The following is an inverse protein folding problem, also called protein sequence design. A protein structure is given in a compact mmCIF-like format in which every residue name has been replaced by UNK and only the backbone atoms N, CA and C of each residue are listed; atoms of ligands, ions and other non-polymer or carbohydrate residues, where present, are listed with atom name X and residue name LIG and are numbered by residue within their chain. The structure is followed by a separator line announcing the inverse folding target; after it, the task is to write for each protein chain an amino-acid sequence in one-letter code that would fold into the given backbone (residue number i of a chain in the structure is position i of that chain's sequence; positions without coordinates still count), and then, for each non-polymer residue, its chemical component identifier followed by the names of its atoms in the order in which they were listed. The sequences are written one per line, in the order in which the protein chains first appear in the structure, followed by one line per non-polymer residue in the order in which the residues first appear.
data_IF_658653013157
#
_entry.id   IF_658653013157
#
_cell.length_a   1.000
_cell.length_b   1.000
_cell.length_c   1.000
_cell.angle_alpha   90.00
_cell.angle_beta   90.00
_cell.angle_gamma   90.00
#
_symmetry.space_group_name_H-M   'P 1'
#
loop_
_entity.id
_entity.type
_entity.pdbx_description
1 polymer ?
#
# COMPACT_ATOMS: atom_id res chain seq x y z
N UNK A 1 20.69 2.84 5.59
CA UNK A 1 19.27 3.50 5.44
C UNK A 1 18.37 2.58 3.72
N UNK A 2 17.49 2.15 3.85
CA UNK A 2 16.86 1.33 2.89
C UNK A 2 15.38 1.85 2.72
N UNK A 3 14.63 1.60 1.22
CA UNK A 3 13.98 1.82 0.96
C UNK A 3 12.39 0.75 0.47
N UNK A 4 11.56 1.36 1.62
CA UNK A 4 10.50 0.47 1.47
C UNK A 4 9.47 0.65 0.55
N UNK A 5 8.97 0.05 -0.34
CA UNK A 5 7.55 0.71 -0.52
C UNK A 5 6.37 0.23 -0.29
N UNK A 6 5.86 0.68 0.58
CA UNK A 6 4.28 0.36 1.09
C UNK A 6 2.86 0.56 -0.09
N UNK A 7 1.98 -0.32 0.30
CA UNK A 7 1.14 -0.14 -0.89
C UNK A 7 -0.35 -0.02 0.51
N UNK A 8 -0.83 0.78 0.20
CA UNK A 8 -2.12 2.00 1.53
C UNK A 8 -3.52 1.33 1.22
N UNK A 9 -4.25 0.86 1.42
CA UNK A 9 -5.99 0.72 1.07
C UNK A 9 -6.86 1.07 2.03
N UNK A 10 -7.94 1.94 1.89
CA UNK A 10 -8.81 1.41 3.10
C UNK A 10 -10.67 1.74 2.58
N UNK A 11 -11.37 0.97 2.93
CA UNK A 11 -12.95 1.06 2.22
C UNK A 11 -13.66 1.20 3.52
N UNK A 12 -13.52 1.59 4.60
CA UNK A 12 -14.46 1.71 5.52
C UNK A 12 -14.00 3.36 6.61
N UNK A 13 -15.14 3.63 7.02
CA UNK A 13 -15.30 5.23 7.61
C UNK A 13 -14.16 5.95 6.68
N UNK A 14 -13.62 6.97 7.53
CA UNK A 14 -12.90 8.26 6.62
C UNK A 14 -11.77 7.65 6.17
N UNK A 15 -11.78 7.49 5.01
CA UNK A 15 -10.97 6.33 4.38
C UNK A 15 -9.52 7.40 4.12
N UNK A 16 -9.81 8.65 3.54
CA UNK A 16 -8.41 9.43 3.53
C UNK A 16 -8.13 9.90 4.52
N UNK A 17 -8.44 9.86 5.80
CA UNK A 17 -8.11 10.07 7.12
C UNK A 17 -7.42 8.70 7.69
N UNK A 18 -7.87 7.82 7.21
CA UNK A 18 -6.88 6.85 7.32
C UNK A 18 -5.96 6.33 6.96
N UNK A 19 -6.11 6.43 5.46
CA UNK A 19 -4.03 6.55 5.17
C UNK A 19 -3.22 7.62 5.32
N UNK A 20 -4.07 8.70 5.49
CA UNK A 20 -2.82 9.87 6.50
C UNK A 20 -2.54 9.46 7.86
N UNK A 21 -3.52 8.62 8.70
CA UNK A 21 -2.90 8.45 9.91
C UNK A 21 -1.95 6.76 9.86
N UNK A 22 -1.90 6.29 8.93
CA UNK A 22 -0.95 5.43 8.45
C UNK A 22 0.24 5.99 8.10
N UNK A 23 0.49 6.97 7.32
CA UNK A 23 1.53 7.76 6.99
C UNK A 23 2.05 8.44 7.96
N UNK A 24 1.34 8.67 9.00
CA UNK A 24 1.82 9.58 10.94
C UNK A 24 2.29 8.56 11.68
N UNK A 25 1.50 7.29 11.75
CA UNK A 25 2.17 6.41 12.40
C UNK A 25 3.19 5.53 12.08
N UNK A 26 3.55 5.14 10.98
CA UNK A 26 4.43 4.09 10.14
C UNK A 26 6.03 5.01 10.84
N UNK A 27 5.62 6.58 10.35
CA UNK A 27 7.11 7.47 10.55
C UNK A 27 7.28 7.28 12.52
N UNK A 28 6.20 7.23 12.92
CA UNK A 28 6.65 7.42 14.27
C UNK A 28 7.26 5.57 14.80
N UNK A 29 7.18 4.60 14.05
CA UNK A 29 7.22 3.29 13.35
C UNK A 29 8.91 3.42 13.22
N UNK A 30 9.32 4.87 12.98
CA UNK A 30 10.93 4.22 12.21
C UNK A 30 10.57 4.27 10.23
N UNK A 31 9.85 4.24 10.13
CA UNK A 31 9.04 4.21 8.89
C UNK A 31 8.50 5.21 7.68
N UNK A 32 9.58 6.11 7.45
CA UNK A 32 8.94 7.49 6.99
C UNK A 32 9.02 7.53 5.96
N UNK A 33 7.66 7.82 5.19
CA UNK A 33 7.63 8.40 3.91
C UNK A 33 7.96 9.72 3.38
N UNK A 34 8.23 9.69 2.23
CA UNK A 34 9.33 10.64 1.49
C UNK A 34 8.62 10.44 0.17
N UNK A 35 8.04 10.08 -0.17
CA UNK A 35 7.06 10.29 -1.67
C UNK A 35 5.87 9.29 -1.57
N UNK A 36 4.74 10.40 -2.21
CA UNK A 36 3.33 9.31 -1.93
C UNK A 36 2.85 9.63 -3.54
N UNK A 37 2.36 8.85 -3.68
CA UNK A 37 0.94 8.46 -5.25
C UNK A 37 0.31 9.95 -4.99
N UNK A 38 -0.72 9.84 -6.23
CA UNK A 38 -1.98 10.20 -5.40
C UNK A 38 -2.90 9.64 -4.95
N UNK A 39 -4.11 9.81 -4.04
CA UNK A 39 -4.93 8.74 -4.03
C UNK A 39 -6.33 8.26 -5.01
N UNK A 40 -6.21 7.17 -5.30
CA UNK A 40 -6.93 6.38 -6.05
C UNK A 40 -8.48 5.93 -5.62
N UNK A 41 -9.40 6.24 -6.05
CA UNK A 41 -10.63 5.65 -5.63
C UNK A 41 -10.59 4.26 -7.02
N UNK A 42 -11.10 2.68 -5.94
CA UNK A 42 -11.15 2.11 -6.82
C UNK A 42 -12.26 1.27 -6.87
N UNK A 43 -13.12 0.28 -7.45
CA UNK A 43 -14.35 -0.06 -7.08
C UNK A 43 -13.52 -1.79 -6.71
N UNK A 44 -14.25 -2.38 -5.65
CA UNK A 44 -13.87 -3.63 -4.90
C UNK A 44 -13.75 -4.45 -6.06
N UNK A 45 -13.02 -5.79 -6.32
CA UNK A 45 -12.72 -6.84 -6.99
C UNK A 45 -13.34 -8.12 -6.02
N UNK A 46 -14.26 -8.30 -6.56
CA UNK A 46 -14.65 -9.85 -5.53
C UNK A 46 -15.13 -9.29 -4.61
N UNK A 47 -15.75 -10.70 -3.85
CA UNK A 47 -16.22 -9.91 -2.28
C UNK A 47 -17.81 -9.91 -2.34
N UNK A 48 -18.40 -9.34 -1.45
CA UNK A 48 -20.11 -9.47 -1.73
C UNK A 48 -20.02 -8.38 -2.28
N UNK A 49 -21.47 -8.25 -2.52
CA UNK A 49 -22.10 -7.20 -3.31
C UNK A 49 -22.37 -5.62 -2.45
N UNK A 50 -22.16 -4.49 -2.61
CA UNK A 50 -22.47 -3.61 -1.94
C UNK A 50 -21.15 -2.99 -0.83
N UNK A 51 -19.76 -3.71 -1.34
CA UNK A 51 -19.01 -3.03 -0.56
C UNK A 51 -18.36 -1.44 -1.04
N UNK A 52 -18.02 -0.58 -0.21
CA UNK A 52 -17.60 0.77 -0.48
C UNK A 52 -16.30 0.50 -1.61
N UNK A 53 -16.11 1.53 -2.47
CA UNK A 53 -14.80 1.45 -3.18
C UNK A 53 -14.13 1.89 -1.91
N UNK A 54 -12.56 1.29 -2.82
CA UNK A 54 -11.39 1.03 -1.70
C UNK A 54 -10.56 2.61 -2.23
N UNK A 55 -9.95 3.66 -1.20
CA UNK A 55 -8.75 4.71 -1.53
C UNK A 55 -7.00 3.46 -1.20
N UNK A 56 -6.82 3.90 -2.08
CA UNK A 56 -5.28 3.77 -2.61
C UNK A 56 -4.56 4.33 -2.50
N UNK A 57 -3.20 4.04 -2.09
CA UNK A 57 -2.25 5.02 -2.34
C UNK A 57 -0.83 4.00 -2.59
N UNK A 58 0.23 4.43 -2.82
CA UNK A 58 1.67 3.89 -2.68
C UNK A 58 2.44 5.09 -2.80
N UNK A 59 3.29 4.25 -1.14
CA UNK A 59 4.01 5.51 -0.73
C UNK A 59 5.88 4.59 -1.00
N UNK A 60 6.68 5.62 -0.90
CA UNK A 60 7.92 5.14 -0.57
C UNK A 60 8.74 5.80 0.62
N UNK A 61 9.19 4.61 1.40
CA UNK A 61 9.71 4.98 2.44
C UNK A 61 11.02 4.88 3.10
N UNK A 62 11.90 5.20 3.97
CA UNK A 62 13.13 5.51 4.22
C UNK A 62 12.95 4.70 5.46
N UNK A 63 13.97 3.71 5.82
CA UNK A 63 14.21 3.34 7.12
C UNK A 63 15.33 2.55 6.90
N UNK A 64 15.70 2.26 8.53
CA UNK A 64 16.65 1.55 9.07
C UNK A 64 16.46 0.09 9.57
N UNK A 65 15.01 0.11 9.38
CA UNK A 65 14.59 -1.38 9.47
C UNK A 65 14.67 -2.72 8.29
N UNK A 66 14.73 -3.60 9.09
CA UNK A 66 14.97 -4.95 8.06
C UNK A 66 13.79 -4.98 7.48
N UNK A 67 13.41 -6.14 6.31
CA UNK A 67 12.22 -6.41 5.81
C UNK A 67 10.75 -6.56 6.91
N UNK A 68 11.31 -7.89 7.59
CA UNK A 68 10.60 -7.90 8.60
C UNK A 68 10.12 -7.05 9.72
N UNK A 69 11.12 -6.44 10.01
CA UNK A 69 10.78 -5.08 10.98
C UNK A 69 9.53 -3.82 10.41
N UNK A 70 9.97 -3.61 9.25
CA UNK A 70 9.17 -3.04 8.18
C UNK A 70 7.54 -3.61 8.24
N UNK A 71 7.69 -4.71 8.08
CA UNK A 71 6.48 -5.75 8.21
C UNK A 71 5.55 -5.84 9.36
N UNK A 72 6.32 -6.27 10.22
CA UNK A 72 6.11 -5.65 12.37
C UNK A 72 5.17 -4.58 12.44
N UNK A 73 5.79 -3.30 11.80
CA UNK A 73 5.54 -2.27 11.72
C UNK A 73 3.86 -1.57 11.12
N UNK A 74 4.61 -1.81 10.14
CA UNK A 74 2.87 -2.35 9.34
C UNK A 74 1.70 -2.76 9.98
N UNK A 75 1.85 -4.11 10.38
CA UNK A 75 1.20 -4.80 11.07
C UNK A 75 0.73 -4.31 12.79
N UNK A 76 1.38 -3.73 13.17
CA UNK A 76 1.30 -2.65 14.45
C UNK A 76 0.39 -1.50 13.99
N UNK A 77 0.80 -0.46 12.74
CA UNK A 77 -0.16 0.43 12.60
C UNK A 77 -1.62 0.14 12.18
N UNK A 78 -2.02 -0.92 11.37
CA UNK A 78 -3.22 -1.90 11.37
C UNK A 78 -4.16 -2.15 12.19
N UNK A 79 -2.92 -2.35 13.45
CA UNK A 79 -4.08 -2.96 14.62
C UNK A 79 -4.31 -1.47 15.45
N UNK A 80 -3.27 -0.96 15.28
CA UNK A 80 -3.61 0.50 15.69
C UNK A 80 -4.85 1.32 15.56
N UNK A 81 -4.72 1.52 14.14
CA UNK A 81 -6.61 2.00 13.52
C UNK A 81 -7.57 1.24 13.24
N UNK A 82 -7.15 0.02 13.45
CA UNK A 82 -8.72 -1.08 13.70
C UNK A 82 -8.99 -1.08 15.03
N UNK A 83 -7.79 -0.82 16.21
CA UNK A 83 -8.15 -0.80 17.31
C UNK A 83 -9.73 0.48 17.99
N UNK A 84 -9.34 1.56 17.04
CA UNK A 84 -10.32 2.82 16.88
C UNK A 84 -11.68 2.70 16.05
N UNK A 85 -11.98 1.20 15.77
CA UNK A 85 -13.30 1.27 15.46
C UNK A 85 -13.90 -0.38 15.73
N UNK A 86 -14.91 -0.62 15.86
CA UNK A 86 -15.31 -1.80 17.29
C UNK A 86 -16.28 -2.29 15.52
N UNK A 87 -15.28 -2.57 14.42
CA UNK A 87 -16.14 -3.22 13.64
C UNK A 87 -15.55 -5.06 13.60
N UNK A 88 -16.43 -5.99 13.78
CA UNK A 88 -16.24 -7.47 14.01
C UNK A 88 -16.16 -7.99 12.81
N UNK A 89 -16.59 -7.29 11.84
CA UNK A 89 -17.38 -8.34 10.91
C UNK A 89 -16.73 -7.61 9.43
N UNK A 90 -15.71 -8.28 8.29
CA UNK A 90 -16.12 -7.61 7.14
C UNK A 90 -13.94 -6.83 6.91
N UNK A 91 -14.24 -5.22 6.29
CA UNK A 91 -13.06 -5.21 5.77
C UNK A 91 -12.36 -4.41 6.54
N UNK A 92 -11.20 -4.44 6.72
CA UNK A 92 -10.36 -3.13 7.96
C UNK A 92 -10.33 -2.41 7.30
N UNK A 93 -9.65 -1.52 8.61
CA UNK A 93 -10.09 0.06 8.28
C UNK A 93 -8.81 0.52 7.25
N UNK A 94 -7.98 -0.01 7.21
CA UNK A 94 -6.54 -0.01 6.57
C UNK A 94 -5.74 -1.28 6.76
N UNK A 95 -5.38 -1.77 5.03
CA UNK A 95 -4.28 -2.42 4.77
C UNK A 95 -3.27 -1.86 4.51
N UNK A 96 -1.72 -2.72 4.72
CA UNK A 96 -0.58 -2.12 4.70
C UNK A 96 0.09 -3.42 4.07
N UNK A 97 0.31 -3.17 2.93
CA UNK A 97 1.60 -4.41 2.16
C UNK A 97 2.64 -3.63 2.26
N UNK A 98 4.00 -4.88 2.13
CA UNK A 98 5.08 -4.23 1.76
C UNK A 98 5.03 -4.80 0.39
N UNK A 99 5.03 -3.80 -0.79
CA UNK A 99 5.50 -3.96 -2.35
C UNK A 99 6.91 -4.44 -2.47
N UNK A 100 7.75 -3.80 -1.72
CA UNK A 100 9.27 -3.89 -2.27
C UNK A 100 10.00 -3.28 -0.81
N UNK A 101 11.20 -3.99 -0.93
CA UNK A 101 12.29 -3.46 -0.21
C UNK A 101 13.50 -3.88 -0.85
N UNK A 102 14.06 -2.15 -1.53
CA UNK A 102 15.28 -2.23 -2.11
C UNK A 102 15.20 -3.04 -3.08
N UNK A 103 15.97 -3.97 -3.51
CA UNK A 103 16.01 -5.07 -4.39
C UNK A 103 15.99 -6.24 -3.74
N UNK A 104 15.40 -6.43 -2.68
CA UNK A 104 15.52 -7.93 -1.91
C UNK A 104 14.60 -8.85 -2.74
N UNK A 105 15.20 -10.25 -2.80
CA UNK A 105 14.02 -10.97 -3.04
C UNK A 105 13.72 -12.18 -1.66
N UNK A 106 12.51 -12.28 -1.17
CA UNK A 106 12.46 -12.70 -0.19
C UNK A 106 10.91 -13.63 -0.18
N UNK A 107 11.01 -14.67 -0.03
CA UNK A 107 10.07 -15.60 -0.44
C UNK A 107 9.94 -17.04 0.76
N UNK A 108 9.00 -16.06 1.49
CA UNK A 108 9.07 -16.60 3.00
C UNK A 108 7.26 -17.08 2.92
N UNK A 109 6.79 -17.87 4.24
CA UNK A 109 5.16 -17.61 4.54
C UNK A 109 4.62 -16.41 4.87
N UNK A 110 5.07 -15.54 5.72
CA UNK A 110 4.86 -14.82 6.01
C UNK A 110 5.12 -13.28 5.41
N UNK A 111 6.17 -13.46 4.28
CA UNK A 111 6.33 -12.09 3.75
C UNK A 111 7.22 -12.58 2.70
N UNK A 112 7.09 -12.01 1.32
CA UNK A 112 7.04 -12.30 0.20
C UNK A 112 7.36 -11.04 -0.92
N UNK A 113 8.64 -10.73 -0.74
CA UNK A 113 9.19 -9.80 -1.77
C UNK A 113 9.48 -9.93 -3.34
N UNK A 114 9.39 -9.45 -4.43
CA UNK A 114 8.26 -8.61 -4.33
C UNK A 114 6.86 -8.67 -4.04
N UNK A 115 6.14 -8.49 -3.95
CA UNK A 115 4.23 -8.69 -3.27
C UNK A 115 3.69 -9.86 -4.47
N UNK A 116 3.66 -11.18 -4.28
CA UNK A 116 3.22 -11.69 -5.11
C UNK A 116 2.03 -10.99 -6.32
N UNK A 117 1.16 -10.52 -5.51
CA UNK A 117 -0.34 -10.09 -6.18
C UNK A 117 0.01 -8.88 -6.52
N UNK A 118 1.10 -7.93 -6.54
CA UNK A 118 1.09 -6.57 -7.24
C UNK A 118 1.21 -6.13 -8.64
N UNK A 119 1.27 -6.74 -9.47
CA UNK A 119 1.97 -6.88 -10.78
C UNK A 119 -0.06 -7.16 -11.07
N UNK A 120 -0.19 -7.60 -10.46
CA UNK A 120 -2.12 -8.31 -10.96
C UNK A 120 -3.29 -6.96 -10.52
N UNK A 121 -2.57 -6.27 -9.60
CA UNK A 121 -3.71 -5.23 -9.27
C UNK A 121 -3.44 -3.62 -9.63
N UNK A 122 -4.35 -3.44 -10.62
CA UNK A 122 -4.68 -2.01 -10.94
C UNK A 122 -4.25 -0.98 -10.17
N UNK A 123 -4.85 -0.97 -8.48
CA UNK A 123 -4.74 -0.08 -7.57
C UNK A 123 -3.26 -0.30 -6.78
N UNK A 124 -2.41 -0.93 -7.40
CA UNK A 124 -0.81 -1.19 -6.84
C UNK A 124 -0.37 -0.31 -8.27
N UNK A 125 -0.45 -0.73 -9.05
CA UNK A 125 0.38 -0.38 -10.35
C UNK A 125 0.26 1.08 -11.08
N UNK A 126 -1.09 0.98 -11.19
CA UNK A 126 -1.40 2.74 -11.00
C UNK A 126 -0.88 4.07 -10.20
N UNK A 127 -1.28 3.77 -8.96
CA UNK A 127 -0.18 4.61 -8.10
C UNK A 127 0.90 4.67 -8.12
N UNK A 128 1.97 3.48 -8.47
CA UNK A 128 3.06 3.39 -8.36
C UNK A 128 3.78 3.78 -9.38
N UNK A 129 3.03 4.32 -11.04
CA UNK A 129 3.52 4.29 -12.24
C UNK A 129 3.96 5.92 -11.67
N UNK A 130 2.80 6.40 -10.76
CA UNK A 130 3.38 7.70 -10.65
C UNK A 130 4.93 8.09 -9.61
N UNK A 131 5.28 7.21 -9.01
CA UNK A 131 6.45 7.09 -8.40
C UNK A 131 7.51 7.05 -9.31
N UNK A 132 7.67 5.64 -10.27
CA UNK A 132 8.63 5.25 -11.09
C UNK A 132 7.89 4.86 -12.08
N UNK A 133 8.58 6.03 -13.65
CA UNK A 133 7.36 5.84 -14.29
C UNK A 133 8.21 4.50 -15.22
N UNK A 134 9.14 3.59 -14.97
CA UNK A 134 9.18 2.46 -15.46
C UNK A 134 10.16 1.09 -14.79
N UNK A 135 9.30 1.01 -13.39
CA UNK A 135 9.68 -0.06 -12.16
C UNK A 135 9.83 -1.11 -13.34
N UNK A 136 11.08 -1.58 -12.75
CA UNK A 136 11.71 -3.28 -12.73
C UNK A 136 11.55 -4.28 -11.32
N UNK A 137 11.49 -5.16 -11.52
CA UNK A 137 11.23 -5.44 -10.37
C UNK A 137 12.62 -6.40 -10.13
N UNK A 138 12.53 -7.07 -9.12
CA UNK A 138 14.01 -7.66 -9.13
C UNK A 138 13.94 -8.81 -9.41
N UNK A 139 13.18 -9.37 -9.47
CA UNK A 139 13.14 -10.82 -10.99
C UNK A 139 13.16 -10.29 -12.47
N UNK A 140 13.61 -9.08 -12.52
CA UNK A 140 13.29 -8.49 -14.30
C UNK A 140 12.16 -8.06 -14.57
N UNK A 141 11.18 -8.17 -13.92
CA UNK A 141 9.81 -8.28 -14.54
C UNK A 141 9.58 -6.49 -14.57
N UNK A 142 9.47 -6.12 -15.81
CA UNK A 142 8.88 -4.45 -16.35
C UNK A 142 7.61 -4.39 -16.26
N UNK A 143 6.91 -3.67 -14.98
CA UNK A 143 5.13 -3.33 -15.16
C UNK A 143 4.87 -2.83 -16.40
N UNK A 144 5.46 -1.96 -16.77
CA UNK A 144 4.86 -1.35 -18.21
C UNK A 144 4.92 -2.61 -19.39
N UNK A 145 5.88 -3.44 -19.34
CA UNK A 145 4.73 -4.56 -20.11
C UNK A 145 3.86 -5.36 -19.79
N UNK A 146 3.43 -4.91 -18.96
CA UNK A 146 1.87 -6.00 -18.31
C UNK A 146 0.54 -5.37 -18.61
N UNK A 147 -0.31 -6.16 -19.20
CA UNK A 147 -1.88 -5.41 -19.36
C UNK A 147 -2.14 -5.60 -17.93
N UNK A 148 -2.21 -4.12 -17.60
CA UNK A 148 -3.53 -3.53 -16.58
C UNK A 148 -4.77 -3.06 -17.22
N UNK A 149 -5.70 -3.70 -15.97
CA UNK A 149 -6.93 -3.02 -16.13
C UNK A 149 -7.29 -2.07 -15.18
N UNK A 150 -7.27 -0.56 -16.08
CA UNK A 150 -7.81 0.58 -15.60
C UNK A 150 -8.93 0.61 -15.20
N UNK A 151 -9.75 -0.31 -15.63
CA UNK A 151 -11.65 0.07 -15.19
C UNK A 151 -11.90 0.15 -13.95
N UNK A 152 -12.95 1.25 -13.46
CA UNK A 152 -12.91 1.02 -11.74
C UNK A 152 -11.91 1.35 -11.19
N UNK A 153 -10.74 2.51 -12.00
CA UNK A 153 -9.94 2.87 -10.90
C UNK A 153 -9.92 4.38 -11.40
N UNK A 154 -10.00 5.50 -10.39
CA UNK A 154 -10.03 6.70 -10.94
C UNK A 154 -9.21 7.68 -9.54
N UNK A 155 -8.50 8.89 -9.99
CA UNK A 155 -7.77 9.43 -9.14
C UNK A 155 -8.99 10.29 -8.22
N UNK A 156 -8.85 10.62 -6.90
CA UNK A 156 -9.49 10.71 -5.90
C UNK A 156 -8.96 11.61 -5.40
N UNK A 157 -7.66 12.19 -5.04
CA UNK A 157 -7.19 12.96 -4.12
C UNK A 157 -5.88 13.53 -4.40
N UNK A 158 -5.25 14.23 -3.91
CA UNK A 158 -3.58 14.69 -4.23
C UNK A 158 -3.00 13.74 -3.44
N UNK A 159 -1.61 13.78 -3.51
CA UNK A 159 -0.84 12.77 -2.82
C UNK A 159 -0.87 13.30 -0.92
N UNK A 160 -0.89 11.77 -0.01
CA UNK A 160 -0.83 12.12 1.03
C UNK A 160 0.03 13.40 1.59
N UNK A 161 0.12 14.14 2.45
CA UNK A 161 1.18 14.76 3.18
C UNK A 161 2.28 13.97 4.06
N UNK A 162 3.66 14.05 3.35
CA UNK A 162 4.57 13.91 4.23
C UNK A 162 4.83 14.14 5.52
N UNK A 163 5.16 13.49 5.97
CA UNK A 163 5.83 13.28 7.80
C UNK A 163 7.04 14.33 7.76
#
# INVERSE_FOLDING_TARGET
MHVATLGLGANLGDRLRSLQSAVDLLAAEGVRAVASSRVWETDPVGGPPDQPPYLNAVILTETHAGPHEVLAACNRVEAELGRTREIRWGSRTIDIDVLLYDELIVNEPELTIPHPRMTERSFVVLPLLELDPDPILADGTRILDLAVDAEGARPYAPPLVLP
#
